data_IF_155687227482
#
_entry.id   IF_155687227482
#
_cell.length_a   1.000
_cell.length_b   1.000
_cell.length_c   1.000
_cell.angle_alpha   90.00
_cell.angle_beta   90.00
_cell.angle_gamma   90.00
#
_symmetry.space_group_name_H-M   'P 1'
#
loop_
_entity.id
_entity.type
_entity.pdbx_description
1 polymer ?
#
# COMPACT_ATOMS: atom_id res chain seq x y z
N UNK A 1 -18.26 18.88 24.67
CA UNK A 1 -18.14 17.53 23.84
C UNK A 1 -16.94 17.27 22.74
N UNK A 2 -15.75 17.38 23.82
CA UNK A 2 -14.53 17.61 23.42
C UNK A 2 -13.45 16.18 23.65
N UNK A 3 -14.39 14.98 23.63
CA UNK A 3 -12.86 13.84 24.13
C UNK A 3 -12.58 13.18 22.84
N UNK A 4 -13.20 13.16 21.82
CA UNK A 4 -12.79 11.56 20.53
C UNK A 4 -11.81 12.49 19.80
N UNK A 5 -11.31 14.15 20.00
CA UNK A 5 -10.68 14.65 18.93
C UNK A 5 -9.23 14.47 19.89
N UNK A 6 -8.88 13.93 21.06
CA UNK A 6 -7.53 14.09 21.67
C UNK A 6 -6.62 12.69 21.66
N UNK A 7 -7.62 11.53 21.27
CA UNK A 7 -6.70 10.37 20.96
C UNK A 7 -6.06 9.98 19.74
N UNK A 8 -6.80 11.05 18.72
CA UNK A 8 -6.24 10.25 17.43
C UNK A 8 -5.48 12.29 17.31
N UNK A 9 -5.52 12.72 17.81
CA UNK A 9 -4.47 13.64 18.32
C UNK A 9 -2.90 13.19 18.45
N UNK A 10 -3.36 12.02 19.38
CA UNK A 10 -2.09 11.23 20.05
C UNK A 10 -1.13 10.49 18.95
N UNK A 11 -2.40 10.15 18.15
CA UNK A 11 -1.83 9.07 16.52
C UNK A 11 -1.02 10.31 15.91
N UNK A 12 -1.41 11.48 15.38
CA UNK A 12 -0.90 12.28 14.63
C UNK A 12 0.42 12.75 15.31
N UNK A 13 0.52 13.71 16.45
CA UNK A 13 1.73 13.97 17.05
C UNK A 13 2.70 12.86 17.55
N UNK A 14 2.99 12.31 16.21
CA UNK A 14 4.68 11.43 16.70
C UNK A 14 5.60 12.17 17.02
N UNK A 15 5.71 12.71 18.66
CA UNK A 15 7.09 12.84 19.16
C UNK A 15 8.13 12.29 18.44
N UNK A 16 9.05 12.64 17.54
CA UNK A 16 10.05 12.08 16.39
C UNK A 16 10.61 11.12 16.91
N UNK A 17 10.26 10.03 17.31
CA UNK A 17 11.11 8.51 17.54
C UNK A 17 10.53 7.67 16.33
N UNK A 18 11.82 8.26 15.64
CA UNK A 18 11.94 7.18 14.22
C UNK A 18 10.97 5.89 14.86
N UNK A 19 9.46 5.89 14.11
CA UNK A 19 9.11 3.87 14.12
C UNK A 19 10.15 3.08 13.56
N UNK A 20 10.20 2.47 14.46
CA UNK A 20 11.01 0.76 14.02
C UNK A 20 10.07 0.20 12.71
N UNK A 21 10.69 -0.10 11.44
CA UNK A 21 9.69 -0.19 10.44
C UNK A 21 9.11 -1.62 10.85
N UNK A 22 7.91 -1.41 11.19
CA UNK A 22 6.93 -2.94 11.48
C UNK A 22 6.40 -3.01 10.62
N UNK A 23 6.41 -4.68 10.49
CA UNK A 23 5.93 -5.41 9.49
C UNK A 23 4.48 -5.14 9.24
N UNK A 24 4.11 -4.42 8.06
CA UNK A 24 2.77 -3.94 7.38
C UNK A 24 1.69 -4.90 8.17
N UNK A 25 1.77 -6.36 8.21
CA UNK A 25 0.91 -7.51 8.59
C UNK A 25 0.43 -7.44 10.13
N UNK A 26 1.49 -6.67 10.49
CA UNK A 26 1.42 -6.59 12.20
C UNK A 26 0.66 -5.77 12.54
N UNK A 27 1.15 -4.37 11.84
CA UNK A 27 0.32 -3.37 11.81
C UNK A 27 -0.93 -3.25 11.23
N UNK A 28 -1.75 -4.26 10.21
CA UNK A 28 -2.72 -4.04 9.87
C UNK A 28 -3.37 -5.39 11.21
N UNK A 29 -3.48 -6.09 11.62
CA UNK A 29 -3.44 -7.00 12.91
C UNK A 29 -3.79 -5.74 13.99
N UNK A 30 -3.21 -5.09 14.35
CA UNK A 30 -3.13 -4.10 15.88
C UNK A 30 -4.76 -3.09 15.20
N UNK A 31 -4.74 -2.99 13.89
CA UNK A 31 -5.34 -1.62 13.60
C UNK A 31 -6.73 -2.97 13.53
N UNK A 32 -6.88 -3.85 12.96
CA UNK A 32 -8.63 -3.93 12.99
C UNK A 32 -8.70 -4.91 14.66
N UNK A 33 -8.06 -5.11 15.68
CA UNK A 33 -7.92 -5.58 16.82
C UNK A 33 -8.50 -3.80 17.62
N UNK A 34 -7.60 -2.82 17.05
CA UNK A 34 -8.37 -1.75 18.11
C UNK A 34 -9.64 -1.12 17.46
N UNK A 35 -9.97 -1.23 15.77
CA UNK A 35 -11.15 -0.90 15.31
C UNK A 35 -12.59 -2.03 16.27
N UNK A 36 -12.11 -3.13 16.55
CA UNK A 36 -12.59 -4.06 17.40
C UNK A 36 -13.54 -3.71 18.68
N UNK A 37 -12.32 -3.34 19.57
CA UNK A 37 -11.98 -2.96 21.25
C UNK A 37 -12.83 -1.20 21.06
N UNK A 38 -12.46 -0.65 20.58
CA UNK A 38 -12.96 0.74 19.74
C UNK A 38 -14.52 0.73 20.13
N UNK A 39 -14.97 -0.17 18.84
CA UNK A 39 -16.22 -0.40 18.65
C UNK A 39 -17.13 -0.98 19.66
N UNK A 40 -16.70 -2.25 20.63
CA UNK A 40 -17.34 -2.64 21.86
C UNK A 40 -17.37 -1.61 22.97
N UNK A 41 -16.39 -0.84 23.13
CA UNK A 41 -16.62 0.52 23.86
C UNK A 41 -17.47 1.29 23.46
N UNK A 42 -17.48 1.34 22.43
CA UNK A 42 -18.57 2.95 21.57
C UNK A 42 -20.10 2.29 22.25
N UNK A 43 -20.48 0.55 21.74
CA UNK A 43 -21.50 0.47 22.23
C UNK A 43 -22.16 0.08 23.51
N UNK A 44 -20.81 -0.51 24.31
CA UNK A 44 -21.00 -0.42 25.69
C UNK A 44 -21.65 1.07 26.41
N UNK A 45 -21.25 2.11 25.82
CA UNK A 45 -21.15 3.37 26.27
C UNK A 45 -22.51 3.54 26.00
N UNK A 46 -22.82 3.14 24.92
CA UNK A 46 -24.43 3.50 24.20
C UNK A 46 -25.53 2.63 25.21
N UNK A 47 -24.93 1.85 25.37
CA UNK A 47 -26.12 1.06 26.34
C UNK A 47 -26.42 1.31 27.44
N UNK A 48 -25.46 1.54 28.38
CA UNK A 48 -24.91 2.23 29.18
C UNK A 48 -25.61 3.68 29.31
N UNK A 49 -25.92 4.73 28.35
CA UNK A 49 -26.21 5.49 27.86
C UNK A 49 -28.01 5.55 27.82
N UNK A 50 -28.45 4.47 27.37
CA UNK A 50 -30.40 4.11 27.31
C UNK A 50 -30.22 3.69 28.75
N UNK A 51 -29.47 2.66 29.26
CA UNK A 51 -30.23 2.22 30.61
C UNK A 51 -30.01 3.37 31.46
N UNK A 52 -29.41 4.17 31.86
CA UNK A 52 -29.50 5.46 32.76
C UNK A 52 -30.77 6.31 31.84
N UNK A 53 -30.45 6.63 30.72
CA UNK A 53 -31.83 7.40 30.42
C UNK A 53 -32.95 6.72 31.09
N UNK A 54 -33.19 5.36 30.55
CA UNK A 54 -34.14 4.58 31.13
C UNK A 54 -34.99 5.17 32.52
N UNK A 55 -34.02 4.59 33.39
CA UNK A 55 -33.70 4.80 34.74
C UNK A 55 -34.65 6.23 34.90
N UNK A 56 -33.52 6.86 34.43
CA UNK A 56 -34.13 8.35 35.14
C UNK A 56 -35.78 8.66 35.16
N UNK A 57 -36.39 8.20 33.29
CA UNK A 57 -37.40 8.22 32.98
C UNK A 57 -38.64 7.74 34.09
N UNK A 58 -37.96 6.26 34.50
CA UNK A 58 -38.40 5.52 35.95
C UNK A 58 -38.87 6.27 36.77
N UNK A 59 -37.92 6.65 37.23
CA UNK A 59 -37.30 7.26 38.66
C UNK A 59 -37.77 8.48 38.80
N UNK A 60 -38.03 9.51 37.89
CA UNK A 60 -38.20 10.84 37.97
C UNK A 60 -36.87 11.75 38.48
N UNK A 61 -35.97 10.72 39.00
CA UNK A 61 -34.87 11.85 39.81
C UNK A 61 -33.40 11.11 39.32
N UNK A 62 -32.31 11.80 39.05
CA UNK A 62 -31.19 11.69 38.71
C UNK A 62 -30.34 11.02 40.03
N UNK A 63 -30.24 9.72 39.66
CA UNK A 63 -28.96 9.13 41.30
C UNK A 63 -27.95 8.75 40.56
N UNK A 64 -27.83 9.07 39.50
CA UNK A 64 -26.05 8.66 38.41
C UNK A 64 -25.44 9.00 39.56
N UNK A 65 -24.73 9.83 40.13
CA UNK A 65 -24.01 9.97 41.12
C UNK A 65 -24.10 9.62 42.22
N UNK A 66 -25.03 8.72 43.16
CA UNK A 66 -24.70 7.58 43.37
C UNK A 66 -24.31 6.59 43.38
N UNK A 67 -24.40 6.00 41.96
CA UNK A 67 -23.87 4.48 41.35
C UNK A 67 -22.80 4.64 41.19
N UNK A 68 -21.49 4.20 42.48
CA UNK A 68 -20.32 3.83 42.22
C UNK A 68 -20.26 2.60 40.64
N UNK A 69 -19.36 3.53 39.80
CA UNK A 69 -18.87 2.94 38.26
C UNK A 69 -17.81 1.77 38.83
N UNK A 70 -18.69 0.80 39.31
CA UNK A 70 -17.96 -0.51 39.36
C UNK A 70 -17.74 -1.58 38.45
N UNK A 71 -17.09 -1.18 36.95
CA UNK A 71 -16.70 -2.18 36.07
C UNK A 71 -17.99 -2.82 35.41
N UNK A 72 -18.58 -2.18 35.34
CA UNK A 72 -19.62 -3.12 33.04
C UNK A 72 -18.64 -2.74 32.21
N UNK A 73 -17.29 -3.33 32.01
CA UNK A 73 -16.92 -3.16 31.33
C UNK A 73 -16.79 -4.63 30.56
N UNK A 74 -17.20 -4.70 29.05
CA UNK A 74 -17.18 -5.72 28.59
C UNK A 74 -15.43 -6.33 27.98
N UNK A 75 -15.25 -7.46 28.57
CA UNK A 75 -13.73 -8.30 28.47
C UNK A 75 -13.97 -9.00 27.09
N UNK A 76 -13.48 -9.37 26.32
CA UNK A 76 -13.22 -10.21 25.33
C UNK A 76 -12.38 -11.77 25.84
N UNK A 77 -12.60 -12.83 25.94
CA UNK A 77 -12.34 -13.98 26.70
C UNK A 77 -11.21 -14.13 25.86
N UNK A 78 -9.81 -14.51 26.90
CA UNK A 78 -8.57 -14.83 26.05
C UNK A 78 -8.14 -15.84 24.56
N UNK A 79 -8.98 -16.72 25.13
CA UNK A 79 -8.95 -17.80 23.99
C UNK A 79 -10.24 -17.02 22.69
N UNK A 80 -10.52 -16.43 23.07
CA UNK A 80 -11.28 -15.75 21.93
C UNK A 80 -10.51 -14.69 20.86
N UNK A 81 -9.70 -14.11 22.45
CA UNK A 81 -9.21 -13.23 21.50
C UNK A 81 -7.66 -13.38 20.38
N UNK A 82 -7.30 -14.64 21.08
CA UNK A 82 -6.01 -15.25 20.37
C UNK A 82 -7.04 -16.39 18.74
N UNK A 83 -7.97 -16.33 19.13
CA UNK A 83 -9.08 -16.98 17.66
C UNK A 83 -8.58 -15.78 16.93
N UNK A 84 -9.23 -14.18 16.72
CA UNK A 84 -9.26 -13.15 16.10
C UNK A 84 -7.99 -12.46 15.56
N UNK A 85 -6.96 -12.52 16.28
CA UNK A 85 -5.30 -12.44 15.96
C UNK A 85 -5.11 -13.44 15.09
N UNK A 86 -5.03 -14.61 15.07
CA UNK A 86 -5.05 -15.41 14.27
C UNK A 86 -5.21 -15.46 12.91
N UNK A 87 -7.14 -15.06 12.85
CA UNK A 87 -7.96 -14.28 11.56
C UNK A 87 -7.69 -13.35 11.34
N UNK A 88 -6.85 -12.71 11.68
CA UNK A 88 -6.42 -10.86 11.76
C UNK A 88 -4.97 -10.83 10.47
N UNK A 89 -4.17 -12.14 11.05
CA UNK A 89 -3.21 -11.82 10.27
C UNK A 89 -3.05 -12.55 9.10
N UNK A 90 -4.38 -13.26 8.60
CA UNK A 90 -4.47 -13.59 7.36
C UNK A 90 -4.78 -12.71 6.55
N UNK A 91 -4.88 -11.38 6.69
CA UNK A 91 -5.44 -10.45 5.86
C UNK A 91 -4.35 -9.93 5.40
N UNK A 92 -4.80 -9.17 4.57
CA UNK A 92 -4.09 -8.66 3.39
C UNK A 92 -3.93 -7.13 3.61
N UNK A 93 -2.79 -6.24 3.25
CA UNK A 93 -3.52 -5.14 3.79
C UNK A 93 -4.23 -4.44 3.21
N UNK A 94 -4.69 -4.46 1.40
CA UNK A 94 -5.44 -3.62 0.54
C UNK A 94 -6.68 -4.09 1.14
N UNK A 95 -7.27 -5.67 1.86
CA UNK A 95 -8.36 -5.52 2.35
C UNK A 95 -8.66 -5.27 4.03
N UNK A 96 -7.84 -4.49 4.59
CA UNK A 96 -8.03 -3.76 5.78
C UNK A 96 -9.33 -2.94 5.80
N UNK A 97 -9.30 -1.45 4.75
CA UNK A 97 -10.27 -1.12 4.73
C UNK A 97 -11.44 -1.37 4.44
N UNK A 98 -11.57 -2.48 3.32
CA UNK A 98 -12.77 -2.96 3.27
C UNK A 98 -13.74 -3.86 4.58
N UNK A 99 -12.71 -4.42 5.09
CA UNK A 99 -13.19 -5.14 6.37
C UNK A 99 -13.68 -4.10 6.97
N UNK A 100 -12.89 -3.06 7.53
CA UNK A 100 -13.48 -1.89 8.28
C UNK A 100 -14.96 -1.48 8.09
N UNK A 101 -14.98 -0.72 6.98
CA UNK A 101 -16.01 -0.76 6.23
C UNK A 101 -17.25 -1.80 6.47
N UNK A 102 -16.89 -2.76 6.13
CA UNK A 102 -18.16 -4.12 6.44
C UNK A 102 -18.57 -3.73 7.79
N UNK A 103 -17.46 -4.17 8.99
CA UNK A 103 -17.68 -4.11 10.16
C UNK A 103 -18.53 -3.00 10.49
N UNK A 104 -18.23 -1.63 10.33
CA UNK A 104 -18.74 -0.55 10.76
C UNK A 104 -20.50 -0.81 9.95
N UNK A 105 -20.60 -1.23 9.26
CA UNK A 105 -21.90 -1.53 8.30
C UNK A 105 -22.89 -1.88 9.23
N UNK A 106 -22.54 -3.50 9.41
CA UNK A 106 -22.81 -4.32 10.24
C UNK A 106 -23.26 -3.96 11.71
N UNK A 107 -22.59 -3.28 12.33
CA UNK A 107 -22.49 -2.23 13.69
C UNK A 107 -23.98 -1.08 13.85
N UNK A 108 -24.77 -0.54 12.50
CA UNK A 108 -25.34 -0.16 12.25
C UNK A 108 -26.86 -0.59 12.71
N UNK A 109 -26.83 -1.83 13.03
CA UNK A 109 -27.81 -2.80 13.52
C UNK A 109 -27.96 -2.64 14.98
N UNK A 110 -26.93 -2.27 15.47
CA UNK A 110 -26.88 -2.15 16.92
C UNK A 110 -26.60 -3.86 17.10
N UNK A 111 -26.09 -4.47 17.21
CA UNK A 111 -26.19 -5.83 17.74
C UNK A 111 -25.70 -6.06 19.36
N UNK A 112 -26.18 -6.83 20.12
CA UNK A 112 -25.77 -7.38 21.37
C UNK A 112 -24.32 -6.85 21.51
N UNK A 113 -23.23 -7.30 22.53
CA UNK A 113 -21.90 -6.43 22.48
C UNK A 113 -21.53 -8.18 22.50
N UNK A 114 -22.07 -9.15 22.88
CA UNK A 114 -21.47 -10.45 22.55
C UNK A 114 -21.57 -11.13 21.31
N UNK A 115 -22.33 -10.55 20.23
CA UNK A 115 -22.61 -10.57 18.97
C UNK A 115 -21.04 -10.22 17.95
N UNK A 116 -21.23 -9.07 18.74
CA UNK A 116 -19.63 -7.75 17.59
C UNK A 116 -18.17 -8.85 17.19
N UNK A 117 -18.14 -9.44 18.35
CA UNK A 117 -16.71 -10.60 17.56
C UNK A 117 -17.29 -11.45 16.92
N UNK A 118 -18.25 -11.72 16.80
CA UNK A 118 -18.90 -13.10 16.35
C UNK A 118 -18.84 -12.43 14.68
N UNK A 119 -19.28 -11.40 14.78
CA UNK A 119 -20.04 -10.31 13.17
C UNK A 119 -18.53 -10.04 13.03
N UNK A 120 -17.47 -9.69 13.79
CA UNK A 120 -16.07 -9.15 13.48
C UNK A 120 -15.81 -10.51 12.62
N UNK A 121 -15.37 -11.97 13.37
CA UNK A 121 -14.89 -12.93 12.37
C UNK A 121 -15.93 -12.96 11.16
N UNK A 122 -16.72 -12.99 11.25
CA UNK A 122 -17.44 -13.89 9.99
C UNK A 122 -17.30 -12.47 8.98
N UNK A 123 -17.01 -11.22 9.06
CA UNK A 123 -16.60 -10.20 7.91
C UNK A 123 -15.37 -10.50 7.57
N UNK A 124 -14.44 -10.96 8.22
CA UNK A 124 -13.20 -11.31 7.85
C UNK A 124 -13.29 -12.71 7.02
N UNK A 125 -13.86 -12.94 7.58
CA UNK A 125 -13.76 -14.72 7.18
C UNK A 125 -14.69 -14.79 5.31
N UNK A 126 -15.70 -13.23 5.52
CA UNK A 126 -16.47 -13.39 4.53
C UNK A 126 -15.29 -12.59 3.05
N UNK A 127 -14.93 -11.60 3.82
CA UNK A 127 -13.69 -11.40 2.74
C UNK A 127 -12.57 -12.06 2.54
N UNK A 128 -12.10 -13.01 3.19
CA UNK A 128 -10.44 -14.25 2.65
C UNK A 128 -11.49 -15.12 1.72
N UNK A 129 -12.44 -15.50 2.11
CA UNK A 129 -13.70 -15.91 1.26
C UNK A 129 -14.29 -15.46 -0.04
N UNK A 130 -14.10 -14.94 -0.27
CA UNK A 130 -14.36 -13.75 -1.80
C UNK A 130 -12.91 -13.17 -2.60
N UNK A 131 -11.60 -13.71 -2.26
CA UNK A 131 -10.61 -13.76 -2.71
C UNK A 131 -10.80 -14.37 -4.38
N UNK A 132 -10.32 -13.78 -5.53
CA UNK A 132 -10.19 -14.26 -6.29
C UNK A 132 -9.38 -15.39 -6.21
N UNK A 133 -9.55 -16.80 -6.77
CA UNK A 133 -8.66 -17.83 -6.95
C UNK A 133 -7.48 -17.22 -7.87
N UNK A 134 -6.11 -17.08 -7.11
CA UNK A 134 -5.15 -16.15 -7.98
C UNK A 134 -4.79 -17.63 -9.18
N UNK A 135 -4.84 -16.80 -10.26
CA UNK A 135 -4.37 -16.94 -11.45
C UNK A 135 -2.75 -17.37 -11.42
N UNK A 136 -2.76 -18.89 -11.14
CA UNK A 136 -1.05 -18.75 -11.09
C UNK A 136 -0.49 -18.20 -11.90
N UNK A 137 0.77 -17.74 -11.35
CA UNK A 137 1.85 -17.11 -12.42
C UNK A 137 1.66 -17.83 -14.27
N UNK A 138 1.78 -19.55 -14.04
CA UNK A 138 1.61 -20.26 -14.50
C UNK A 138 0.59 -19.79 -16.07
N UNK A 139 -0.65 -19.51 -15.26
CA UNK A 139 -2.43 -19.09 -15.82
C UNK A 139 -2.28 -18.00 -16.89
N UNK A 140 -0.93 -17.18 -16.28
CA UNK A 140 -1.06 -15.92 -16.58
C UNK A 140 -0.58 -15.80 -17.77
N UNK A 141 0.38 -16.05 -17.16
CA UNK A 141 1.52 -16.63 -18.91
C UNK A 141 1.16 -17.46 -19.89
N UNK A 142 0.56 -18.40 -19.59
CA UNK A 142 0.06 -19.50 -20.50
C UNK A 142 -1.08 -18.46 -21.43
N UNK A 143 -2.14 -17.82 -20.82
CA UNK A 143 -2.67 -16.80 -21.07
C UNK A 143 -2.16 -15.88 -22.25
N UNK A 144 -1.10 -14.96 -22.17
CA UNK A 144 -0.29 -13.96 -23.02
C UNK A 144 0.28 -15.18 -24.38
N UNK A 145 0.61 -16.40 -23.69
CA UNK A 145 1.71 -16.73 -24.97
C UNK A 145 0.78 -17.27 -25.96
N UNK A 146 -0.08 -17.96 -25.25
CA UNK A 146 -1.26 -18.61 -26.09
C UNK A 146 -1.82 -17.78 -27.22
N UNK A 147 -1.40 -16.07 -26.75
CA UNK A 147 -1.94 -14.72 -27.59
C UNK A 147 -0.74 -14.90 -28.59
N UNK A 148 0.26 -14.60 -28.29
CA UNK A 148 1.62 -14.51 -28.97
C UNK A 148 1.66 -15.80 -29.99
N UNK A 149 1.48 -16.94 -29.53
CA UNK A 149 1.35 -17.84 -30.53
C UNK A 149 0.69 -17.88 -31.46
N UNK A 150 -0.96 -17.65 -31.33
CA UNK A 150 -1.85 -17.67 -32.19
C UNK A 150 -1.66 -16.56 -33.31
N UNK A 151 -0.88 -15.12 -33.04
CA UNK A 151 -0.43 -14.49 -34.14
C UNK A 151 0.56 -14.56 -35.05
N UNK A 152 1.55 -15.45 -34.24
CA UNK A 152 2.74 -16.07 -34.88
C UNK A 152 2.05 -17.16 -36.32
N UNK A 153 1.36 -17.90 -36.28
CA UNK A 153 0.39 -18.50 -37.33
C UNK A 153 0.24 -18.23 -38.56
N UNK A 154 -0.34 -16.55 -38.75
CA UNK A 154 -0.40 -15.50 -39.62
C UNK A 154 0.86 -15.04 -39.96
N UNK A 155 2.05 -14.99 -39.37
CA UNK A 155 2.74 -14.29 -39.73
C UNK A 155 4.18 -15.08 -40.70
N UNK A 156 4.20 -14.84 -41.96
CA UNK A 156 4.79 -15.85 -43.18
C UNK A 156 6.62 -14.95 -42.05
N UNK A 157 7.51 -16.25 -42.05
CA UNK A 157 8.85 -15.79 -41.64
C UNK A 157 9.64 -15.55 -42.46
N UNK A 158 10.12 -14.03 -42.01
CA UNK A 158 10.52 -12.95 -43.03
C UNK A 158 11.77 -14.25 -43.59
N UNK A 159 12.75 -13.99 -44.84
CA UNK A 159 13.73 -14.82 -44.98
C UNK A 159 15.03 -14.47 -44.21
N UNK A 160 15.57 -15.17 -43.86
CA UNK A 160 16.82 -15.22 -43.10
C UNK A 160 17.90 -14.18 -43.79
N UNK A 161 18.61 -13.42 -43.48
CA UNK A 161 19.40 -12.82 -43.71
C UNK A 161 20.82 -12.85 -42.87
N UNK A 162 21.29 -14.06 -43.76
CA UNK A 162 22.90 -14.35 -43.50
C UNK A 162 23.73 -13.49 -43.38
N UNK A 163 24.55 -12.79 -42.62
CA UNK A 163 25.75 -11.92 -42.75
C UNK A 163 26.50 -12.53 -43.94
N UNK A 164 26.87 -11.65 -44.69
CA UNK A 164 27.68 -10.84 -46.03
C UNK A 164 29.36 -11.14 -44.84
N UNK A 165 30.15 -12.44 -45.64
CA UNK A 165 31.16 -12.41 -44.65
C UNK A 165 32.11 -12.69 -46.18
N UNK A 166 32.27 -11.08 -47.23
CA UNK A 166 33.51 -11.16 -48.16
C UNK A 166 34.16 -10.31 -47.88
N UNK A 167 35.45 -10.45 -47.46
CA UNK A 167 36.73 -10.30 -47.19
C UNK A 167 37.59 -10.27 -48.56
N UNK A 168 37.31 -9.14 -49.15
CA UNK A 168 37.97 -8.30 -50.05
C UNK A 168 39.38 -8.10 -50.15
N UNK A 169 40.24 -7.77 -49.83
CA UNK A 169 41.31 -7.31 -49.81
C UNK A 169 41.60 -6.55 -51.45
N UNK A 170 41.68 -5.43 -51.72
CA UNK A 170 42.59 -4.93 -52.74
C UNK A 170 43.66 -3.86 -52.18
N UNK A 171 44.77 -3.83 -51.88
CA UNK A 171 46.14 -3.51 -52.32
C UNK A 171 46.34 -2.30 -53.56
N UNK A 172 46.08 -1.11 -53.13
CA UNK A 172 47.82 -0.57 -54.07
C UNK A 172 47.05 0.00 -55.50
N UNK A 173 47.31 1.59 -55.19
CA UNK A 173 47.74 2.38 -56.17
C UNK A 173 47.47 3.48 -57.63
N UNK A 174 47.07 4.74 -56.72
CA UNK A 174 47.23 5.82 -57.52
C UNK A 174 47.12 5.91 -58.92
N UNK A 175 45.76 6.49 -59.90
CA UNK A 175 45.83 8.21 -59.99
C UNK A 175 45.35 9.11 -60.18
N UNK A 176 45.62 10.30 -59.35
CA UNK A 176 44.88 11.49 -59.55
C UNK A 176 44.19 12.44 -60.81
N UNK A 177 43.22 12.60 -61.02
CA UNK A 177 42.72 13.98 -61.88
C UNK A 177 41.87 14.36 -60.83
N UNK A 178 41.59 15.77 -60.55
CA UNK A 178 40.73 16.58 -59.49
C UNK A 178 39.39 17.15 -60.68
N UNK A 179 38.84 18.03 -59.98
CA UNK A 179 37.38 18.05 -60.35
C UNK A 179 37.54 19.53 -60.40
N UNK A 180 36.21 19.87 -61.06
CA UNK A 180 35.94 21.20 -61.03
C UNK A 180 34.33 21.68 -60.27
N UNK A 181 34.34 22.77 -59.53
CA UNK A 181 34.15 23.34 -58.85
C UNK A 181 32.29 22.44 -58.04
N UNK A 182 31.95 23.71 -57.03
CA UNK A 182 32.16 25.01 -56.56
C UNK A 182 32.30 25.10 -55.23
N UNK A 183 32.77 25.70 -54.14
CA UNK A 183 32.64 26.61 -53.16
C UNK A 183 32.66 25.44 -52.21
N UNK A 184 33.31 25.06 -50.93
CA UNK A 184 33.31 25.37 -49.92
C UNK A 184 35.02 24.42 -49.64
N UNK A 185 36.12 25.15 -49.76
CA UNK A 185 37.08 24.85 -49.67
C UNK A 185 38.18 25.63 -48.69
N UNK A 186 38.75 25.78 -47.32
CA UNK A 186 39.35 26.22 -46.56
C UNK A 186 38.62 26.14 -44.96
N UNK A 187 39.15 25.51 -43.92
CA UNK A 187 40.21 24.71 -43.89
C UNK A 187 39.79 24.29 -42.18
N UNK A 188 40.07 22.69 -42.31
CA UNK A 188 41.60 22.29 -41.52
C UNK A 188 41.63 22.51 -40.45
N UNK A 189 41.45 21.30 -39.15
CA UNK A 189 42.12 21.09 -38.28
C UNK A 189 42.98 21.84 -37.46
N UNK A 190 42.49 21.52 -36.07
CA UNK A 190 43.82 21.47 -34.80
C UNK A 190 43.79 20.79 -33.34
N UNK A 191 44.12 19.65 -33.24
CA UNK A 191 44.33 18.63 -32.15
C UNK A 191 43.77 18.99 -30.89
N UNK A 192 43.33 18.10 -30.14
CA UNK A 192 44.34 16.51 -29.72
C UNK A 192 44.81 16.74 -28.23
N UNK A 193 44.25 15.74 -27.61
CA UNK A 193 44.58 15.24 -25.90
C UNK A 193 44.80 15.82 -25.37
N UNK A 194 44.01 15.94 -23.86
CA UNK A 194 44.96 15.52 -22.90
C UNK A 194 44.83 17.04 -21.66
N UNK A 195 44.72 16.77 -20.26
CA UNK A 195 44.68 17.01 -19.26
C UNK A 195 44.76 18.27 -18.42
N UNK A 196 44.49 18.47 -17.06
CA UNK A 196 45.09 19.35 -16.50
C UNK A 196 43.66 20.14 -15.91
N UNK A 197 43.37 19.56 -14.57
CA UNK A 197 43.42 20.13 -13.21
C UNK A 197 43.22 21.54 -13.36
N UNK A 198 42.63 21.53 -11.82
CA UNK A 198 43.00 22.97 -10.73
C UNK A 198 42.45 24.58 -11.77
N UNK A 199 41.88 25.22 -11.52
CA UNK A 199 41.80 25.56 -9.89
C UNK A 199 40.63 26.72 -9.31
N UNK A 200 40.38 26.87 -8.58
CA UNK A 200 39.87 28.06 -7.94
C UNK A 200 39.16 29.02 -8.67
N UNK A 201 38.31 29.78 -8.27
CA UNK A 201 38.01 29.98 -6.40
C UNK A 201 36.49 30.55 -5.89
N UNK A 202 36.05 30.50 -5.39
CA UNK A 202 35.31 32.08 -3.99
C UNK A 202 33.97 32.86 -4.79
N UNK A 203 32.99 32.64 -4.47
CA UNK A 203 32.43 33.49 -3.25
C UNK A 203 31.37 33.33 -2.33
N UNK A 204 31.30 32.91 -1.34
CA UNK A 204 30.85 33.80 -0.08
C UNK A 204 29.80 34.78 -0.63
N UNK A 205 28.58 34.87 0.13
CA UNK A 205 27.74 35.72 1.23
C UNK A 205 26.71 35.11 1.67
N UNK A 206 26.39 35.40 3.10
CA UNK A 206 25.20 35.03 3.68
C UNK A 206 24.07 36.32 3.42
N UNK A 207 22.69 35.42 3.48
CA UNK A 207 22.25 36.27 3.80
C UNK A 207 21.30 35.95 5.25
N UNK A 208 21.01 37.17 6.52
CA UNK A 208 20.45 37.30 7.46
C UNK A 208 18.72 36.57 7.48
#
# INVERSE_FOLDING_TARGET
MSGIRTWFRSWVSGESRSPSEKNVHVVVTESLLLELETQLKELELHYWELEQKERRQQTGVDYSWLVSNSTRSFQIPPVEHSQLVLICQQVQPEECSRIIKLFRDALLRMPHLNEVTGIFKAVITQVIQQRPKEETFTEWFTSKTVSILNNVKYTRPSPRISPISDIIDIERQDKETYPLNSLDTVMYYKNGTDDISSLSQKKSSPFI
#
